data_IF_029431038233
#
_entry.id   IF_029431038233
#
_cell.length_a   1.000
_cell.length_b   1.000
_cell.length_c   1.000
_cell.angle_alpha   90.00
_cell.angle_beta   90.00
_cell.angle_gamma   90.00
#
_symmetry.space_group_name_H-M   'P 1'
#
loop_
_entity.id
_entity.type
_entity.pdbx_description
1 polymer ?
#
# COMPACT_ATOMS: atom_id res chain seq x y z
N UNK A 1 -17.32 -8.26 13.71
CA UNK A 1 -15.84 -8.42 14.27
C UNK A 1 -15.06 -7.11 13.77
N UNK A 2 -14.89 -6.05 14.83
CA UNK A 2 -14.38 -4.50 14.68
C UNK A 2 -12.67 -5.28 14.19
N UNK A 3 -12.43 -4.50 13.16
CA UNK A 3 -11.04 -4.08 12.29
C UNK A 3 -10.57 -2.82 13.65
N UNK A 4 -9.23 -3.64 14.12
CA UNK A 4 -8.45 -2.10 14.73
C UNK A 4 -7.01 -2.21 14.28
N UNK A 5 -7.00 -1.25 14.55
CA UNK A 5 -5.23 -0.69 14.43
C UNK A 5 -4.67 -0.42 15.70
N UNK A 6 -5.07 -0.83 16.50
CA UNK A 6 -5.25 -0.15 17.85
C UNK A 6 -3.71 -1.08 18.90
N UNK A 7 -3.10 -0.82 18.24
CA UNK A 7 -1.33 -1.30 18.33
C UNK A 7 -0.76 -0.42 19.75
N UNK A 8 -0.55 -1.18 20.65
CA UNK A 8 0.75 0.06 21.85
C UNK A 8 1.20 1.00 20.63
N UNK A 9 1.47 2.00 21.42
CA UNK A 9 2.42 3.41 20.78
C UNK A 9 3.72 3.02 20.63
N UNK A 10 4.47 2.01 21.22
CA UNK A 10 5.42 1.10 21.43
C UNK A 10 5.77 0.45 19.14
N UNK A 11 4.53 -0.15 18.88
CA UNK A 11 4.56 -0.79 17.99
C UNK A 11 4.49 0.36 17.32
N UNK A 12 3.79 1.41 16.94
CA UNK A 12 3.46 2.41 15.89
C UNK A 12 5.35 3.23 15.86
N UNK A 13 5.91 3.08 16.84
CA UNK A 13 7.22 3.89 16.86
C UNK A 13 8.43 2.92 16.00
N UNK A 14 8.30 1.98 16.26
CA UNK A 14 9.10 0.67 15.62
C UNK A 14 8.84 0.72 13.89
N UNK A 15 7.44 0.84 13.75
CA UNK A 15 6.65 0.76 12.36
C UNK A 15 7.67 1.84 11.99
N UNK A 16 7.21 2.89 12.44
CA UNK A 16 7.84 4.62 11.61
C UNK A 16 9.55 4.85 11.72
N UNK A 17 10.22 3.88 12.70
CA UNK A 17 11.69 3.80 12.78
C UNK A 17 12.14 2.68 11.53
N UNK A 18 11.40 1.77 10.91
CA UNK A 18 11.42 0.45 9.78
C UNK A 18 11.23 1.44 8.78
N UNK A 19 9.80 1.91 8.70
CA UNK A 19 9.84 3.06 7.72
C UNK A 19 10.92 4.18 7.18
N UNK A 20 11.53 4.52 8.00
CA UNK A 20 12.44 5.43 7.86
C UNK A 20 13.84 5.01 7.64
N UNK A 21 14.35 3.47 8.01
CA UNK A 21 15.10 2.94 7.28
C UNK A 21 15.13 2.03 6.40
N UNK A 22 13.82 1.57 5.45
CA UNK A 22 13.66 0.81 4.54
C UNK A 22 12.70 1.49 3.39
N UNK A 23 11.96 2.08 3.84
CA UNK A 23 10.55 2.95 3.05
C UNK A 23 9.69 1.63 3.37
N UNK A 24 9.51 0.40 4.30
CA UNK A 24 8.12 0.01 4.58
C UNK A 24 8.61 -0.57 5.83
N UNK A 25 7.56 -1.16 6.14
CA UNK A 25 7.14 -1.48 7.83
C UNK A 25 6.41 -2.98 7.43
N UNK A 26 6.25 -3.97 7.76
CA UNK A 26 5.23 -5.32 8.50
C UNK A 26 4.78 -4.57 9.14
N UNK A 27 3.61 -5.07 9.70
CA UNK A 27 2.28 -4.82 10.48
C UNK A 27 1.85 -5.95 11.56
N UNK A 28 1.79 -5.48 12.26
CA UNK A 28 1.17 -6.96 13.41
C UNK A 28 -0.33 -7.17 12.51
N UNK A 29 -0.73 -8.53 12.87
CA UNK A 29 -1.62 -8.78 11.99
C UNK A 29 -2.97 -8.18 11.70
N UNK A 30 -3.45 -8.18 10.80
CA UNK A 30 -4.60 -6.71 10.68
C UNK A 30 -6.02 -7.68 10.26
N UNK A 31 -5.85 -9.06 9.66
CA UNK A 31 -6.90 -10.30 9.39
C UNK A 31 -6.97 -11.21 9.86
N UNK A 32 -8.21 -11.89 10.30
CA UNK A 32 -7.99 -13.75 10.59
C UNK A 32 -7.80 -13.99 9.43
N UNK A 33 -7.28 -15.43 9.57
CA UNK A 33 -7.39 -16.34 7.82
C UNK A 33 -8.92 -16.38 7.63
N UNK A 34 -9.88 -16.21 8.04
CA UNK A 34 -11.48 -16.09 7.87
C UNK A 34 -11.57 -15.03 7.22
N UNK A 35 -11.16 -13.91 7.68
CA UNK A 35 -11.12 -12.30 6.72
C UNK A 35 -10.52 -12.14 5.89
N UNK A 36 -9.42 -12.67 5.65
CA UNK A 36 -8.66 -13.30 4.41
C UNK A 36 -9.23 -13.64 3.09
N UNK A 37 -9.53 -14.97 3.81
CA UNK A 37 -10.72 -16.01 2.04
C UNK A 37 -11.62 -15.21 2.25
N UNK A 38 -12.48 -14.12 3.18
CA UNK A 38 -13.68 -13.26 2.67
C UNK A 38 -13.65 -12.59 2.33
N UNK A 39 -12.21 -11.79 1.94
CA UNK A 39 -11.68 -10.81 1.44
C UNK A 39 -11.44 -10.92 0.10
N UNK A 40 -10.54 -12.24 0.02
CA UNK A 40 -10.23 -12.67 -1.34
C UNK A 40 -11.16 -13.18 -2.37
N UNK A 41 -12.28 -13.97 -1.73
CA UNK A 41 -13.60 -13.77 -2.82
C UNK A 41 -14.38 -12.95 -2.97
N UNK A 42 -14.44 -11.51 -2.69
CA UNK A 42 -14.82 -10.69 -3.20
C UNK A 42 -14.47 -10.44 -4.95
N UNK A 43 -13.38 -10.74 -4.92
CA UNK A 43 -12.73 -10.77 -6.59
C UNK A 43 -13.86 -11.54 -7.57
N UNK A 44 -14.65 -12.19 -7.35
CA UNK A 44 -15.58 -13.09 -8.02
C UNK A 44 -16.76 -12.13 -8.26
N UNK A 45 -16.80 -11.44 -7.62
CA UNK A 45 -18.13 -10.40 -7.33
C UNK A 45 -18.03 -9.22 -8.17
N UNK A 46 -18.19 -9.13 -9.50
CA UNK A 46 -17.84 -8.05 -10.62
C UNK A 46 -18.60 -6.54 -10.21
N UNK A 47 -19.84 -6.38 -9.88
CA UNK A 47 -20.37 -5.25 -8.94
C UNK A 47 -19.96 -4.29 -7.91
N UNK A 48 -18.99 -4.97 -7.45
CA UNK A 48 -18.43 -4.31 -6.49
C UNK A 48 -16.53 -3.14 -7.10
N UNK A 49 -16.91 -3.50 -8.11
CA UNK A 49 -15.77 -2.99 -8.78
C UNK A 49 -16.13 -1.76 -9.96
N UNK A 50 -15.61 -1.07 -10.48
CA UNK A 50 -15.72 0.17 -11.15
C UNK A 50 -14.53 -0.30 -12.47
N UNK A 51 -13.83 -1.15 -12.26
CA UNK A 51 -12.52 -1.07 -13.15
C UNK A 51 -11.79 -2.45 -13.10
N UNK A 52 -11.58 -3.07 -13.88
CA UNK A 52 -10.60 -4.42 -13.90
C UNK A 52 -9.38 -4.00 -14.95
N UNK A 53 -8.39 -4.34 -14.34
CA UNK A 53 -6.91 -3.96 -14.97
C UNK A 53 -6.18 -5.14 -15.44
N UNK A 54 -5.88 -5.31 -16.81
CA UNK A 54 -5.02 -6.74 -16.71
C UNK A 54 -3.50 -5.78 -17.32
N UNK A 55 -2.75 -6.11 -16.49
CA UNK A 55 -1.49 -5.47 -16.37
C UNK A 55 -0.49 -5.99 -17.88
N UNK A 56 -0.82 -7.00 -18.29
CA UNK A 56 -0.28 -7.34 -19.66
C UNK A 56 -0.31 -6.05 -20.63
N UNK A 57 -1.79 -5.88 -20.65
CA UNK A 57 -2.36 -4.69 -22.00
C UNK A 57 -1.75 -3.41 -21.37
N UNK A 58 -0.84 -3.08 -20.56
CA UNK A 58 -0.79 -1.72 -19.92
C UNK A 58 0.73 -1.57 -19.78
N UNK A 59 1.91 -3.14 -19.86
CA UNK A 59 2.96 -3.18 -19.77
C UNK A 59 3.32 -3.02 -18.32
N UNK A 60 2.67 -3.29 -17.38
CA UNK A 60 2.89 -3.01 -15.96
C UNK A 60 3.13 -4.47 -15.09
N UNK A 61 3.31 -5.57 -16.17
CA UNK A 61 3.92 -6.78 -15.69
C UNK A 61 2.72 -7.82 -16.30
N UNK A 62 2.53 -8.70 -15.28
CA UNK A 62 1.25 -10.26 -15.56
C UNK A 62 1.11 -10.10 -14.76
N UNK A 63 -0.35 -10.57 -14.78
CA UNK A 63 -1.69 -10.46 -13.62
C UNK A 63 -3.14 -9.12 -13.89
N UNK A 64 -3.52 -9.29 -12.80
CA UNK A 64 -5.09 -8.92 -12.95
C UNK A 64 -5.19 -7.89 -11.69
N UNK A 65 -5.47 -6.53 -11.38
CA UNK A 65 -6.39 -5.91 -10.50
C UNK A 65 -7.36 -5.42 -10.97
N UNK A 66 -8.49 -5.26 -9.79
CA UNK A 66 -9.78 -4.77 -9.71
C UNK A 66 -9.87 -3.48 -8.47
N UNK A 67 -10.28 -2.09 -9.15
CA UNK A 67 -10.82 -1.06 -8.29
C UNK A 67 -11.62 -1.08 -7.96
N UNK A 68 -11.94 -0.98 -6.50
CA UNK A 68 -13.34 -0.86 -6.25
C UNK A 68 -14.02 0.10 -6.41
N UNK A 69 -15.48 0.20 -6.19
CA UNK A 69 -16.88 1.16 -6.25
C UNK A 69 -16.15 2.20 -5.54
N UNK A 70 -17.06 3.20 -4.76
CA UNK A 70 -17.22 4.02 -3.34
C UNK A 70 -17.83 3.43 -2.36
N UNK A 71 -18.31 2.84 -2.79
CA UNK A 71 -19.60 1.75 -1.69
C UNK A 71 -17.90 0.51 -1.34
N UNK A 72 -17.24 0.91 -0.70
CA UNK A 72 -16.50 0.15 -0.15
C UNK A 72 -17.08 -0.93 0.74
N UNK A 73 -16.40 -2.15 0.64
CA UNK A 73 -17.01 -3.22 1.64
C UNK A 73 -16.89 -2.99 2.92
N UNK A 74 -17.50 -2.98 3.97
CA UNK A 74 -17.46 -2.32 5.34
C UNK A 74 -15.76 -2.89 6.19
N UNK A 75 -15.36 -4.21 5.89
CA UNK A 75 -13.72 -4.35 6.74
C UNK A 75 -12.78 -3.70 5.48
N UNK A 76 -13.05 -3.02 4.57
CA UNK A 76 -11.61 -2.36 3.34
C UNK A 76 -11.96 -1.09 4.10
N UNK A 77 -13.24 -0.37 4.03
CA UNK A 77 -13.50 1.00 4.74
C UNK A 77 -12.87 1.31 6.50
N UNK A 78 -13.27 0.37 6.89
CA UNK A 78 -12.75 0.03 8.24
C UNK A 78 -11.18 0.01 8.83
N UNK A 79 -10.75 -0.78 7.64
CA UNK A 79 -9.28 -1.02 7.84
C UNK A 79 -9.17 0.62 7.28
N UNK A 80 -8.78 1.43 6.32
CA UNK A 80 -8.69 2.71 5.86
C UNK A 80 -9.05 3.74 6.94
N UNK A 81 -10.14 3.86 7.58
CA UNK A 81 -10.30 4.63 8.73
C UNK A 81 -9.64 4.20 9.89
N UNK A 82 -9.30 3.11 10.40
CA UNK A 82 -8.58 2.58 11.31
C UNK A 82 -6.92 2.80 11.58
N UNK A 83 -6.30 2.93 9.68
CA UNK A 83 -4.77 2.83 9.55
C UNK A 83 -3.98 4.31 9.82
N UNK A 84 -5.26 5.51 9.23
CA UNK A 84 -4.82 6.63 8.76
C UNK A 84 -4.15 7.91 9.64
N UNK A 85 -5.33 7.89 10.92
CA UNK A 85 -5.07 9.04 11.84
C UNK A 85 -2.82 8.36 12.49
N UNK A 86 -2.96 7.18 12.30
CA UNK A 86 -1.63 6.65 13.08
C UNK A 86 -0.39 6.81 11.40
N UNK A 87 -0.85 7.02 10.15
CA UNK A 87 -0.24 6.99 9.34
C UNK A 87 -0.41 8.32 9.12
N UNK A 88 -1.40 9.49 9.67
CA UNK A 88 -0.87 10.73 9.48
C UNK A 88 0.14 11.31 10.43
N UNK A 89 0.10 10.78 11.35
CA UNK A 89 1.45 10.96 12.27
C UNK A 89 2.95 10.87 11.37
N UNK A 90 2.99 9.92 11.20
CA UNK A 90 4.14 9.40 10.32
C UNK A 90 4.90 10.47 9.15
N UNK A 91 3.52 10.64 8.25
CA UNK A 91 3.31 11.50 7.05
C UNK A 91 3.32 12.74 7.25
N UNK A 92 2.87 13.75 8.42
CA UNK A 92 3.20 14.68 9.01
C UNK A 92 4.73 15.07 9.08
N UNK A 93 5.04 14.39 9.83
CA UNK A 93 6.92 14.22 10.17
C UNK A 93 7.50 13.88 8.95
N UNK A 94 6.87 13.74 7.83
CA UNK A 94 8.04 12.90 6.92
C UNK A 94 7.94 14.32 6.29
N UNK A 95 6.69 15.11 5.78
CA UNK A 95 6.28 16.65 5.22
C UNK A 95 7.31 17.41 5.87
N UNK A 96 7.48 17.66 6.85
CA UNK A 96 8.51 18.88 8.05
C UNK A 96 9.91 18.08 7.78
N UNK A 97 10.07 16.87 7.64
CA UNK A 97 11.59 17.00 7.21
C UNK A 97 12.19 17.11 6.14
N UNK A 98 11.15 16.59 5.07
CA UNK A 98 11.46 17.52 3.73
C UNK A 98 11.29 19.01 3.33
N UNK A 99 10.75 19.65 4.36
CA UNK A 99 9.97 21.18 4.17
C UNK A 99 9.06 21.29 3.03
N UNK A 100 8.07 20.23 2.93
CA UNK A 100 6.69 20.27 2.36
C UNK A 100 5.49 20.34 2.94
N UNK A 101 4.55 21.06 1.83
CA UNK A 101 3.37 20.95 2.85
C UNK A 101 2.84 19.87 3.71
N UNK A 102 1.73 19.75 4.40
CA UNK A 102 1.27 18.66 5.15
C UNK A 102 -0.27 18.89 5.03
N UNK A 103 -0.86 18.68 3.99
CA UNK A 103 -2.22 19.56 3.97
C UNK A 103 -3.12 18.35 3.93
N UNK A 104 -2.90 17.05 4.62
CA UNK A 104 -3.95 16.10 5.05
C UNK A 104 -4.34 16.59 7.09
N UNK A 105 -6.04 16.28 6.38
CA UNK A 105 -6.89 16.66 7.83
C UNK A 105 -6.73 15.41 8.84
N UNK A 106 -7.01 15.78 10.06
CA UNK A 106 -7.12 14.80 10.79
C UNK A 106 -7.91 13.77 10.54
N UNK A 107 -8.91 14.08 10.08
CA UNK A 107 -10.02 12.68 9.44
C UNK A 107 -9.89 12.81 8.00
N UNK A 108 -9.95 11.09 7.81
CA UNK A 108 -9.89 10.89 6.66
C UNK A 108 -11.04 11.28 5.29
N UNK A 109 -12.30 11.38 6.36
CA UNK A 109 -13.46 12.11 4.90
C UNK A 109 -13.00 13.65 4.77
N UNK A 110 -12.72 14.07 5.61
CA UNK A 110 -12.22 16.14 5.08
C UNK A 110 -11.27 15.43 4.44
N UNK A 111 -9.98 14.84 4.02
CA UNK A 111 -8.84 14.50 3.09
C UNK A 111 -9.78 14.15 2.29
N UNK A 112 -10.52 12.88 2.04
CA UNK A 112 -11.33 12.56 0.64
C UNK A 112 -11.97 13.46 -0.03
N UNK A 113 -12.76 14.51 0.70
CA UNK A 113 -13.89 15.77 0.25
C UNK A 113 -12.47 16.20 -0.03
N UNK A 114 -11.38 16.69 -0.17
CA UNK A 114 -10.60 17.67 -0.21
C UNK A 114 -9.74 17.00 -1.83
N UNK A 115 -9.40 15.64 -2.06
CA UNK A 115 -9.15 15.23 -3.23
C UNK A 115 -10.54 15.05 -4.11
N UNK A 116 -11.75 14.63 -3.59
CA UNK A 116 -13.02 14.88 -4.78
C UNK A 116 -13.48 16.42 -5.34
N UNK A 117 -12.99 17.23 -4.62
CA UNK A 117 -12.74 19.25 -4.92
C UNK A 117 -11.85 19.02 -5.89
N UNK A 118 -10.47 18.45 -5.53
CA UNK A 118 -9.63 18.13 -6.62
C UNK A 118 -9.64 17.98 -7.85
N UNK A 119 -10.80 17.01 -7.83
CA UNK A 119 -10.62 16.43 -9.37
C UNK A 119 -10.77 14.75 -9.31
N UNK A 120 -10.30 14.71 -7.82
CA UNK A 120 -9.78 12.89 -7.74
C UNK A 120 -10.88 12.16 -7.32
N UNK A 121 -11.97 11.74 -8.03
CA UNK A 121 -13.22 11.39 -7.37
C UNK A 121 -13.29 9.87 -7.87
N UNK A 122 -12.40 9.17 -7.81
CA UNK A 122 -12.63 7.67 -7.89
C UNK A 122 -11.64 6.70 -6.90
N UNK A 123 -12.68 6.12 -6.31
CA UNK A 123 -11.95 5.42 -5.33
C UNK A 123 -10.56 4.48 -6.03
N UNK A 124 -9.07 4.67 -4.92
CA UNK A 124 -7.91 4.25 -5.77
C UNK A 124 -7.66 2.39 -4.83
N UNK A 125 -8.75 2.14 -3.92
CA UNK A 125 -8.34 0.69 -3.58
C UNK A 125 -8.37 -0.25 -4.45
N UNK A 126 -7.90 -1.52 -4.06
CA UNK A 126 -7.67 -2.09 -4.89
C UNK A 126 -7.48 -3.75 -5.05
N UNK A 127 -8.05 -4.90 -5.83
CA UNK A 127 -8.21 -6.09 -4.86
C UNK A 127 -6.80 -6.87 -5.79
N UNK A 128 -5.41 -7.51 -6.14
CA UNK A 128 -4.71 -7.56 -6.69
C UNK A 128 -4.81 -9.27 -6.92
N UNK A 129 -4.51 -10.28 -7.85
CA UNK A 129 -4.82 -11.20 -8.47
C UNK A 129 -3.44 -11.74 -9.43
N UNK A 130 -2.64 -12.36 -8.74
CA UNK A 130 -1.67 -13.53 -9.53
C UNK A 130 -1.76 -14.60 -9.28
N UNK A 131 -1.32 -15.15 -10.97
CA UNK A 131 -0.99 -16.32 -10.84
C UNK A 131 0.49 -16.90 -10.87
N UNK A 132 0.81 -18.25 -11.78
CA UNK A 132 1.97 -18.51 -11.61
C UNK A 132 2.23 -18.25 -13.16
N UNK A 133 3.31 -17.01 -13.17
CA UNK A 133 4.22 -16.71 -13.54
C UNK A 133 4.32 -15.01 -13.81
N UNK A 134 3.08 -14.82 -12.75
CA UNK A 134 2.65 -13.36 -13.03
C UNK A 134 3.66 -12.31 -12.04
N UNK A 135 3.52 -11.12 -12.42
CA UNK A 135 4.91 -10.05 -11.66
C UNK A 135 3.56 -8.56 -11.83
N UNK A 136 4.60 -8.16 -11.40
CA UNK A 136 4.23 -6.25 -11.10
C UNK A 136 5.69 -5.60 -11.53
N UNK A 137 5.71 -4.64 -12.32
CA UNK A 137 6.80 -3.98 -12.90
C UNK A 137 6.94 -3.03 -11.68
N UNK A 138 8.11 -2.35 -11.64
CA UNK A 138 8.89 -1.65 -10.51
C UNK A 138 8.10 -0.34 -10.90
N UNK A 139 7.17 0.51 -10.06
CA UNK A 139 6.56 1.37 -10.12
C UNK A 139 6.35 2.34 -9.45
N UNK A 140 5.47 3.28 -9.32
CA UNK A 140 5.23 4.80 -8.45
C UNK A 140 3.49 4.73 -8.71
N UNK A 141 2.81 4.25 -7.25
CA UNK A 141 1.64 4.68 -7.61
C UNK A 141 0.92 6.64 -7.45
N UNK A 142 0.86 7.12 -8.24
CA UNK A 142 1.27 8.56 -8.65
C UNK A 142 -0.45 9.13 -9.10
N UNK A 143 -1.57 9.49 -8.10
CA UNK A 143 -2.69 9.50 -8.96
C UNK A 143 -3.14 11.18 -8.82
N UNK A 144 -3.35 11.74 -9.57
CA UNK A 144 -3.25 13.41 -9.21
C UNK A 144 -2.57 13.79 -8.78
N UNK A 145 -2.69 15.12 -8.41
CA UNK A 145 -1.79 16.23 -7.07
C UNK A 145 -1.71 16.14 -5.95
N UNK A 146 -3.03 15.72 -5.32
CA UNK A 146 -3.24 15.63 -3.86
C UNK A 146 -2.74 13.63 -3.49
N UNK A 147 -1.74 13.81 -2.70
CA UNK A 147 -1.06 12.71 -2.80
C UNK A 147 -0.55 12.16 -0.88
N UNK A 148 -1.37 11.21 -0.28
CA UNK A 148 -0.93 10.38 0.87
C UNK A 148 0.62 10.47 0.69
N UNK A 149 1.48 10.49 1.37
CA UNK A 149 2.74 9.50 0.58
C UNK A 149 3.02 8.35 1.50
N UNK A 150 1.97 7.15 2.40
CA UNK A 150 2.04 5.88 2.88
C UNK A 150 0.60 5.45 2.09
N UNK A 151 0.91 4.10 1.86
CA UNK A 151 -0.04 2.89 1.69
C UNK A 151 0.51 1.85 2.26
N UNK A 152 -0.79 0.72 2.71
CA UNK A 152 -0.75 -0.29 2.80
C UNK A 152 -1.33 -1.28 1.76
N UNK A 153 -0.82 -2.92 1.65
CA UNK A 153 -0.69 -3.85 0.89
C UNK A 153 -0.89 -4.83 1.98
N UNK A 154 -2.47 -5.08 2.30
CA UNK A 154 -2.23 -6.64 3.30
C UNK A 154 -2.56 -8.22 2.07
N UNK A 155 -1.72 -9.22 3.32
CA UNK A 155 -2.00 -10.34 2.17
C UNK A 155 -3.21 -11.31 2.28
N UNK A 156 -3.34 -11.93 1.72
CA UNK A 156 -4.63 -12.21 1.43
C UNK A 156 -4.48 -14.10 1.71
N UNK A 157 -3.27 -14.51 1.18
CA UNK A 157 -3.32 -15.64 0.96
C UNK A 157 -1.81 -16.34 1.33
N UNK A 158 -1.31 -17.21 1.99
CA UNK A 158 -0.29 -17.83 2.97
C UNK A 158 0.82 -18.12 2.21
N UNK A 159 1.90 -17.31 2.67
CA UNK A 159 2.68 -17.32 1.89
C UNK A 159 3.70 -18.98 2.27
N UNK A 160 3.91 -19.94 1.18
CA UNK A 160 4.96 -20.83 1.26
C UNK A 160 3.60 -21.97 1.38
N UNK A 161 2.49 -21.99 2.01
CA UNK A 161 1.02 -22.64 1.30
C UNK A 161 0.56 -22.33 0.20
N UNK A 162 0.03 -21.56 0.13
CA UNK A 162 -0.81 -21.21 -0.82
C UNK A 162 -0.35 -20.66 -2.54
N UNK A 163 1.02 -20.31 -2.31
CA UNK A 163 1.90 -19.76 -3.20
C UNK A 163 3.46 -19.49 -2.74
N UNK A 164 4.34 -19.43 -3.76
CA UNK A 164 5.64 -19.56 -3.70
C UNK A 164 6.25 -18.17 -4.59
N UNK A 165 6.96 -17.55 -4.63
CA UNK A 165 7.72 -16.04 -5.39
C UNK A 165 6.40 -15.24 -5.30
N UNK A 166 6.54 -14.06 -5.77
CA UNK A 166 5.40 -13.14 -5.79
C UNK A 166 5.93 -11.90 -4.32
N UNK A 167 7.02 -12.33 -4.33
CA UNK A 167 7.44 -10.96 -3.00
C UNK A 167 7.30 -9.30 -3.45
N UNK A 168 7.08 -8.94 -2.25
CA UNK A 168 6.69 -7.89 -2.54
C UNK A 168 8.69 -7.08 -2.57
N UNK A 169 8.67 -6.51 -3.67
CA UNK A 169 9.63 -5.57 -4.22
C UNK A 169 9.83 -4.36 -4.24
N UNK A 170 10.62 -3.60 -3.44
CA UNK A 170 10.65 -2.50 -2.95
C UNK A 170 12.54 -1.91 -3.36
N UNK A 171 12.51 -0.66 -3.89
CA UNK A 171 13.57 -0.35 -4.83
C UNK A 171 13.74 1.21 -4.46
N UNK A 172 14.82 1.58 -3.42
CA UNK A 172 15.51 2.74 -3.43
C UNK A 172 16.45 3.37 -4.16
N UNK A 173 16.43 4.66 -5.12
CA UNK A 173 17.23 5.16 -5.91
C UNK A 173 17.82 6.10 -5.42
N UNK A 174 18.85 6.25 -4.59
CA UNK A 174 19.65 7.59 -4.24
C UNK A 174 20.53 8.33 -5.28
N UNK A 175 20.74 9.76 -5.75
CA UNK A 175 21.45 10.33 -6.18
C UNK A 175 23.17 9.87 -6.24
N UNK A 176 23.58 9.70 -7.32
CA UNK A 176 25.23 8.93 -7.34
C UNK A 176 25.46 7.66 -6.33
N UNK A 177 24.66 6.88 -6.28
CA UNK A 177 24.42 5.95 -5.46
C UNK A 177 23.68 4.70 -6.38
N UNK A 178 24.18 3.80 -5.65
CA UNK A 178 23.55 2.40 -6.24
C UNK A 178 22.06 2.34 -6.07
N UNK A 179 21.47 1.26 -6.77
CA UNK A 179 19.79 1.53 -5.99
C UNK A 179 19.96 0.43 -4.82
N UNK A 180 19.12 0.46 -3.89
CA UNK A 180 18.96 -0.80 -3.32
C UNK A 180 17.74 -1.02 -3.01
N UNK A 181 17.99 -2.63 -3.20
CA UNK A 181 16.22 -3.33 -3.37
C UNK A 181 16.53 -3.70 -1.90
N UNK A 182 14.93 -4.23 -1.24
CA UNK A 182 14.23 -4.82 0.01
C UNK A 182 13.20 -5.59 -0.69
N UNK A 183 13.14 -7.15 -0.43
CA UNK A 183 12.91 -8.05 -0.77
C UNK A 183 11.82 -8.92 0.11
N UNK A 184 10.34 -8.67 0.31
CA UNK A 184 9.46 -9.12 1.27
C UNK A 184 8.30 -10.15 1.13
N UNK A 185 8.33 -11.45 1.54
CA UNK A 185 7.14 -11.71 1.73
C UNK A 185 6.06 -11.58 2.19
N UNK A 186 4.87 -11.21 2.16
CA UNK A 186 3.83 -10.84 2.70
C UNK A 186 3.01 -11.84 3.65
N UNK A 187 2.92 -11.66 5.02
CA UNK A 187 2.29 -13.20 6.02
C UNK A 187 0.50 -12.95 5.55
N UNK A 188 0.17 -13.98 5.57
CA UNK A 188 -1.41 -14.08 5.44
C UNK A 188 -2.07 -13.03 6.52
N UNK A 189 -2.54 -11.89 6.68
CA UNK A 189 -3.36 -11.03 7.37
C UNK A 189 -2.59 -10.64 7.72
N UNK A 190 -1.29 -10.03 7.30
CA UNK A 190 -0.68 -8.68 8.04
C UNK A 190 -0.70 -8.09 6.45
N UNK A 191 -0.23 -6.88 6.98
CA UNK A 191 -0.08 -5.43 6.16
C UNK A 191 1.90 -5.34 5.85
N UNK A 192 1.91 -4.80 4.92
CA UNK A 192 3.07 -3.75 4.68
C UNK A 192 2.69 -2.77 4.76
N UNK A 193 3.30 -1.65 5.12
CA UNK A 193 3.06 -0.15 5.06
C UNK A 193 4.04 0.29 4.24
N UNK A 194 4.00 0.95 3.20
CA UNK A 194 5.73 1.44 2.65
C UNK A 194 5.06 2.94 2.20
N UNK A 195 6.11 3.52 1.07
CA UNK A 195 5.84 5.02 0.43
C UNK A 195 5.65 4.82 -0.55
N UNK A 196 4.31 5.71 -0.96
CA UNK A 196 3.98 5.91 -2.46
C UNK A 196 5.26 6.13 -2.79
N UNK A 197 5.87 6.66 -3.28
CA UNK A 197 7.31 7.85 -4.23
C UNK A 197 8.26 7.95 -3.49
N UNK A 198 8.30 8.47 -2.34
CA UNK A 198 9.47 8.89 -2.00
C UNK A 198 9.51 9.07 -0.13
N UNK A 199 10.86 8.96 0.44
CA UNK A 199 11.34 8.90 1.58
C UNK A 199 11.85 9.96 2.38
N UNK A 200 11.72 10.25 3.34
CA UNK A 200 13.18 11.22 3.70
C UNK A 200 14.49 10.36 4.30
N UNK A 201 15.55 10.72 3.54
CA UNK A 201 16.91 10.40 4.26
C UNK A 201 17.83 11.29 4.89
N UNK A 202 18.11 10.88 5.61
CA UNK A 202 19.30 12.18 5.94
C UNK A 202 20.87 12.01 5.63
N UNK A 203 20.97 13.01 5.07
CA UNK A 203 22.72 13.58 4.79
C UNK A 203 23.58 14.30 5.65
N UNK A 204 24.96 14.17 4.92
CA UNK A 204 25.61 15.15 5.73
C UNK A 204 25.33 16.59 5.56
N UNK A 205 24.37 17.03 4.75
CA UNK A 205 23.57 18.62 4.61
C UNK A 205 22.22 18.52 5.16
N UNK A 206 21.55 18.03 5.50
CA UNK A 206 20.29 17.60 6.34
C UNK A 206 19.35 16.80 5.35
N UNK A 207 17.98 16.66 5.31
CA UNK A 207 17.34 15.89 4.89
C UNK A 207 16.48 16.12 3.46
N UNK A 208 16.59 14.74 2.69
CA UNK A 208 16.22 14.74 1.14
C UNK A 208 15.58 13.62 1.21
N UNK A 209 15.02 13.99 -0.01
CA UNK A 209 13.88 12.80 -0.68
C UNK A 209 14.63 11.87 -1.34
N UNK A 210 14.10 10.47 -0.81
CA UNK A 210 15.18 9.22 -1.49
C UNK A 210 13.76 8.64 -2.51
N UNK A 211 13.76 9.13 -3.87
CA UNK A 211 12.83 8.16 -4.63
C UNK A 211 12.67 6.80 -4.75
N UNK A 212 11.01 5.91 -4.40
CA UNK A 212 11.52 4.82 -4.10
C UNK A 212 10.33 4.13 -5.02
N UNK A 213 10.48 2.99 -5.84
CA UNK A 213 9.68 2.31 -6.43
C UNK A 213 9.20 0.58 -5.80
N UNK A 214 8.00 0.44 -6.36
CA UNK A 214 7.73 -0.84 -5.61
C UNK A 214 7.12 -1.75 -6.88
N UNK A 215 7.63 -3.25 -6.45
CA UNK A 215 6.44 -4.25 -7.73
C UNK A 215 6.56 -5.35 -6.89
N UNK A 216 6.16 -6.52 -7.69
CA UNK A 216 5.94 -7.83 -7.28
C UNK A 216 6.71 -8.57 -7.95
N UNK A 217 8.04 -9.58 -7.18
CA UNK A 217 8.85 -10.57 -7.77
C UNK A 217 7.49 -11.79 -8.26
N UNK A 218 8.26 -12.45 -9.91
CA UNK A 218 7.13 -13.40 -9.98
C UNK A 218 6.93 -14.59 -9.05
N UNK A 219 5.62 -14.69 -9.35
CA UNK A 219 4.95 -15.73 -8.48
C UNK A 219 5.16 -17.09 -9.10
N UNK A 220 5.85 -18.25 -8.40
CA UNK A 220 6.32 -19.07 -8.76
C UNK A 220 5.46 -20.70 -8.69
N UNK A 221 4.85 -20.39 -8.15
CA UNK A 221 3.52 -21.62 -7.96
C UNK A 221 2.37 -21.17 -7.22
N UNK A 222 0.90 -21.43 -6.91
CA UNK A 222 -0.26 -21.05 -6.27
C UNK A 222 -1.40 -19.97 -7.16
N UNK A 223 -1.63 -18.59 -5.77
CA UNK A 223 -2.49 -17.91 -6.38
C UNK A 223 -1.80 -16.92 -5.30
N UNK A 224 -1.63 -15.70 -5.70
CA UNK A 224 -1.21 -14.42 -4.83
C UNK A 224 -2.51 -13.73 -4.58
N UNK A 225 -3.18 -13.21 -3.66
CA UNK A 225 -3.87 -12.29 -3.61
C UNK A 225 -3.57 -11.21 -2.62
N UNK A 226 -3.80 -9.90 -2.81
CA UNK A 226 -3.58 -8.88 -2.10
C UNK A 226 -4.39 -7.77 -1.89
N UNK A 227 -5.20 -7.49 -0.89
CA UNK A 227 -6.02 -5.79 -0.88
C UNK A 227 -4.70 -4.65 -0.53
N UNK A 228 -4.62 -3.70 -1.43
CA UNK A 228 -4.10 -2.63 -1.83
C UNK A 228 -4.80 -1.78 -1.00
N UNK A 229 -4.21 -1.00 0.17
CA UNK A 229 -5.45 0.65 0.66
C UNK A 229 -4.55 1.85 0.70
N UNK A 230 -5.34 3.02 -0.19
CA UNK A 230 -4.57 4.07 -0.64
C UNK A 230 -5.73 4.66 0.23
N UNK A 231 -4.74 5.98 0.49
CA UNK A 231 -5.37 6.84 1.60
C UNK A 231 -5.42 8.17 0.65
N UNK A 232 -5.53 8.41 -0.27
CA UNK A 232 -6.28 9.30 -1.28
C UNK A 232 -7.28 8.62 -2.87
N UNK A 233 -7.60 9.72 -3.40
CA UNK A 233 -8.98 8.74 -4.69
C UNK A 233 -7.57 9.56 -5.31
N UNK A 234 -8.53 8.99 -7.04
CA UNK A 234 -7.63 8.79 -8.15
C UNK A 234 -8.37 9.50 -9.05
#
# INVERSE_FOLDING_TARGET
MTITADWPAAEWMNMAAELDISGCAPTPRLLTPAQCRDLAALYDKPELFRATIDMARHRFGSGQYRYFTHDLPEPIAALRAALYPHLLVIARDWAGRLGRPAPWPDELGEWLEMCHRGGQGKSAQILLRYGSGDWNALHRDLFGDLVFPLQVVVGLDDYGADYTGGEFLLVEQRPRAQSRGTCMPLAQGHGLIFTTRDRPVRGARGWSAAPVRHGVSTVRSGHRRTLGIVFHDA
#
